data_IF_102479684389
#
_entry.id   IF_102479684389
#
_cell.length_a   1.000
_cell.length_b   1.000
_cell.length_c   1.000
_cell.angle_alpha   90.00
_cell.angle_beta   90.00
_cell.angle_gamma   90.00
#
_symmetry.space_group_name_H-M   'P 1'
#
loop_
_entity.id
_entity.type
_entity.pdbx_description
1 polymer ?
#
# COMPACT_ATOMS: atom_id res chain seq x y z
N UNK A 1 6.83 4.82 -12.23
CA UNK A 1 5.72 5.02 -11.88
C UNK A 1 4.62 5.11 -12.27
N UNK A 2 3.84 4.39 -11.23
CA UNK A 2 2.17 3.62 -12.02
C UNK A 2 1.66 3.93 -11.11
N UNK A 3 0.03 4.21 -11.73
CA UNK A 3 -1.05 4.35 -10.92
C UNK A 3 -2.40 3.48 -11.28
N UNK A 4 -3.20 2.75 -10.27
CA UNK A 4 -3.92 1.79 -10.27
C UNK A 4 -5.26 3.17 -9.91
N UNK A 5 -6.43 2.80 -10.69
CA UNK A 5 -7.83 3.19 -10.39
C UNK A 5 -9.06 2.45 -10.12
N UNK A 6 -9.93 2.75 -9.44
CA UNK A 6 -11.15 2.18 -8.91
C UNK A 6 -12.07 2.91 -9.24
N UNK A 7 -13.20 2.36 -10.47
CA UNK A 7 -14.23 3.45 -10.89
C UNK A 7 -14.01 4.93 -11.02
N UNK A 8 -13.14 4.70 -11.27
CA UNK A 8 -11.94 6.05 -12.15
C UNK A 8 -11.78 6.83 -11.31
N UNK A 9 -11.60 6.85 -9.76
CA UNK A 9 -10.89 7.45 -8.76
C UNK A 9 -9.39 6.83 -8.54
N UNK A 10 -8.56 7.79 -8.36
CA UNK A 10 -7.14 6.92 -8.01
C UNK A 10 -7.46 6.50 -6.68
N UNK A 11 -7.03 4.97 -6.76
CA UNK A 11 -6.74 4.13 -5.86
C UNK A 11 -5.38 4.11 -4.69
N UNK A 12 -4.18 3.80 -5.56
CA UNK A 12 -2.97 4.35 -5.56
C UNK A 12 -2.25 4.61 -6.63
N UNK A 13 -0.79 5.08 -6.53
CA UNK A 13 0.30 5.04 -7.03
C UNK A 13 1.37 4.72 -6.36
N UNK A 14 2.49 3.95 -6.90
CA UNK A 14 3.62 3.83 -6.64
C UNK A 14 5.52 3.79 -7.57
N UNK A 15 5.82 3.94 -6.70
CA UNK A 15 7.02 3.73 -7.51
C UNK A 15 7.75 2.64 -7.45
N UNK A 16 8.28 1.91 -8.81
CA UNK A 16 8.29 0.51 -9.25
C UNK A 16 9.99 0.37 -9.02
N UNK A 17 11.09 -0.44 -8.23
CA UNK A 17 12.29 -0.80 -8.56
C UNK A 17 12.16 -2.20 -9.17
N UNK A 18 12.38 -2.58 -10.08
CA UNK A 18 12.52 -3.71 -10.78
C UNK A 18 13.75 -4.64 -10.54
N UNK A 19 14.94 -4.19 -9.72
CA UNK A 19 16.17 -4.58 -9.44
C UNK A 19 15.42 -5.50 -8.35
N UNK A 20 14.86 -4.88 -7.37
CA UNK A 20 15.39 -4.98 -6.38
C UNK A 20 13.46 -5.50 -6.33
N UNK A 21 12.61 -5.99 -7.12
CA UNK A 21 11.11 -5.84 -6.96
C UNK A 21 10.22 -5.71 -5.59
N UNK A 22 10.56 -4.56 -5.20
CA UNK A 22 9.80 -4.07 -4.52
C UNK A 22 9.63 -2.36 -5.21
N UNK A 23 8.12 -1.46 -3.93
CA UNK A 23 8.10 -0.52 -4.74
C UNK A 23 8.68 0.59 -3.32
N UNK A 24 9.44 1.35 -3.76
CA UNK A 24 9.91 2.26 -2.86
C UNK A 24 9.20 2.93 -2.45
N UNK A 25 7.87 3.46 -2.67
CA UNK A 25 6.67 4.12 -1.82
C UNK A 25 5.80 3.95 -2.48
N UNK A 26 4.25 3.78 -1.93
CA UNK A 26 2.81 3.67 -2.36
C UNK A 26 2.01 4.87 -1.88
N UNK A 27 2.02 5.81 -2.82
CA UNK A 27 0.79 6.82 -2.43
C UNK A 27 -0.61 6.72 -2.71
N UNK A 28 -1.36 7.27 -1.25
CA UNK A 28 -2.58 6.67 -1.53
C UNK A 28 -3.49 8.15 -1.01
N UNK A 29 -4.83 8.37 -1.27
CA UNK A 29 -5.67 9.12 -0.57
C UNK A 29 -6.30 8.40 0.66
N UNK A 30 -6.89 8.76 1.44
CA UNK A 30 -7.74 7.71 2.95
C UNK A 30 -8.41 8.94 3.02
N UNK A 31 -9.81 8.21 2.88
CA UNK A 31 -10.71 9.06 3.07
C UNK A 31 -12.13 8.20 3.22
N UNK A 32 -13.57 8.62 3.64
CA UNK A 32 -14.54 7.82 4.20
C UNK A 32 -15.36 7.29 2.19
N UNK A 33 -14.98 7.87 1.11
CA UNK A 33 -15.59 7.48 -0.35
C UNK A 33 -14.83 6.78 -0.55
N UNK A 34 -13.64 5.94 -0.31
CA UNK A 34 -12.75 4.85 -0.55
C UNK A 34 -12.79 3.99 0.54
N UNK A 35 -12.95 4.31 1.66
CA UNK A 35 -12.97 2.65 2.46
C UNK A 35 -14.15 1.73 2.23
N UNK A 36 -15.36 2.02 1.79
CA UNK A 36 -15.66 1.17 1.69
C UNK A 36 -16.76 0.09 2.71
N UNK A 37 -17.49 -0.78 2.51
CA UNK A 37 -18.48 -1.25 3.91
C UNK A 37 -17.87 -3.27 3.09
N UNK A 38 -17.17 -3.53 2.35
CA UNK A 38 -17.03 -4.99 2.29
C UNK A 38 -15.81 -6.08 2.86
N UNK A 39 -15.41 -6.52 2.45
CA UNK A 39 -13.94 -7.44 3.62
C UNK A 39 -13.15 -7.66 2.26
N UNK A 40 -12.09 -8.32 3.16
CA UNK A 40 -10.65 -8.41 2.24
C UNK A 40 -10.96 -9.67 1.54
N UNK A 41 -10.29 -9.54 0.29
CA UNK A 41 -11.21 -10.68 -0.99
C UNK A 41 -9.31 -11.65 -0.88
N UNK A 42 -8.22 -11.35 -0.34
CA UNK A 42 -7.30 -12.04 -0.34
C UNK A 42 -7.16 -12.71 -1.89
N UNK A 43 -7.27 -11.91 -2.69
CA UNK A 43 -6.94 -11.85 -4.07
C UNK A 43 -5.81 -11.84 -4.51
N UNK A 44 -4.98 -12.63 -3.92
CA UNK A 44 -3.27 -12.42 -4.15
C UNK A 44 -2.97 -12.89 -5.71
N UNK A 45 -2.55 -11.76 -6.37
CA UNK A 45 -2.47 -11.38 -8.24
C UNK A 45 -1.09 -10.83 -8.50
N UNK A 46 -0.98 -10.94 -9.37
CA UNK A 46 -0.18 -10.16 -10.39
C UNK A 46 -0.59 -8.44 -10.99
N UNK A 47 0.19 -7.95 -10.91
CA UNK A 47 -0.32 -6.38 -11.40
C UNK A 47 -0.37 -6.46 -12.77
N UNK A 48 -1.46 -5.79 -13.72
CA UNK A 48 -1.38 -5.91 -14.96
C UNK A 48 -0.72 -5.10 -15.54
N UNK A 49 -0.18 -4.08 -14.88
CA UNK A 49 0.86 -3.07 -15.76
C UNK A 49 2.47 -3.35 -15.62
N UNK A 50 2.80 -4.82 -15.31
CA UNK A 50 3.75 -5.48 -15.27
C UNK A 50 3.73 -6.47 -15.91
N UNK A 51 4.83 -6.94 -16.93
CA UNK A 51 5.28 -8.08 -17.06
C UNK A 51 5.51 -9.16 -15.94
N UNK A 52 5.07 -10.48 -16.23
CA UNK A 52 5.53 -11.53 -14.70
C UNK A 52 6.79 -11.52 -14.19
N UNK A 53 7.69 -11.35 -15.13
CA UNK A 53 9.17 -11.84 -14.80
C UNK A 53 9.57 -10.17 -13.91
N UNK A 54 9.11 -9.11 -14.43
CA UNK A 54 9.21 -7.81 -13.45
C UNK A 54 8.81 -7.09 -12.11
N UNK A 55 7.82 -8.56 -11.41
CA UNK A 55 7.04 -8.50 -10.53
C UNK A 55 7.57 -9.55 -10.04
N UNK A 56 6.82 -9.42 -8.65
CA UNK A 56 6.92 -10.68 -7.13
C UNK A 56 5.34 -11.79 -7.64
N UNK A 57 6.16 -12.74 -7.86
CA UNK A 57 5.17 -13.91 -7.95
C UNK A 57 4.69 -14.10 -6.27
N UNK A 58 3.53 -14.25 -5.82
CA UNK A 58 3.03 -14.46 -4.34
C UNK A 58 2.11 -14.65 -4.12
N UNK A 59 1.85 -15.59 -4.67
CA UNK A 59 0.09 -16.52 -4.71
C UNK A 59 0.50 -17.16 -3.34
N UNK A 60 1.48 -17.83 -2.92
CA UNK A 60 1.96 -18.41 -1.83
C UNK A 60 2.27 -17.89 -0.85
N UNK A 61 3.22 -17.16 -1.35
CA UNK A 61 3.73 -15.90 0.07
C UNK A 61 5.05 -16.30 -0.48
N UNK A 62 6.33 -14.94 0.15
CA UNK A 62 7.55 -16.12 0.41
C UNK A 62 7.86 -16.85 0.56
N UNK A 63 9.45 -17.21 0.15
CA UNK A 63 9.95 -18.20 0.70
C UNK A 63 10.80 -17.18 1.29
N UNK A 64 11.78 -18.02 2.56
CA UNK A 64 12.71 -17.19 3.30
C UNK A 64 11.66 -16.82 5.11
N UNK A 65 11.24 -17.30 5.28
CA UNK A 65 10.35 -16.48 7.02
C UNK A 65 9.73 -15.64 6.66
N UNK A 66 9.20 -15.08 5.73
CA UNK A 66 9.01 -13.67 5.54
C UNK A 66 7.35 -13.42 5.36
N UNK A 67 7.03 -12.38 6.01
CA UNK A 67 4.81 -12.46 5.66
C UNK A 67 4.96 -11.01 3.88
N UNK A 68 3.74 -11.36 3.58
CA UNK A 68 3.51 -10.56 2.28
C UNK A 68 2.98 -9.16 3.24
N UNK A 69 3.76 -8.11 3.18
CA UNK A 69 3.28 -7.05 4.02
C UNK A 69 2.73 -5.84 3.08
N UNK A 70 1.78 -5.40 3.54
CA UNK A 70 1.18 -4.56 2.45
C UNK A 70 1.32 -2.94 2.55
N UNK A 71 1.94 -2.46 1.97
CA UNK A 71 1.94 -0.94 1.76
C UNK A 71 1.19 -0.14 2.07
N UNK A 72 -0.10 -0.39 1.06
CA UNK A 72 -1.33 -0.02 1.20
C UNK A 72 -1.83 -0.81 2.11
N UNK A 73 -2.61 -0.27 3.37
CA UNK A 73 -2.96 -1.82 4.08
C UNK A 73 -4.45 -2.20 3.14
N UNK A 74 -4.69 -3.37 2.91
CA UNK A 74 -6.01 -3.79 2.70
C UNK A 74 -7.43 -3.03 3.61
N UNK A 75 -7.21 -3.08 4.70
CA UNK A 75 -8.16 -2.73 5.62
C UNK A 75 -8.58 -1.27 4.76
N UNK A 76 -8.01 -0.56 4.29
CA UNK A 76 -8.10 0.71 3.80
C UNK A 76 -9.06 1.05 2.35
N UNK A 77 -9.42 0.05 1.95
CA UNK A 77 -9.75 -0.03 0.41
C UNK A 77 -11.16 -1.61 0.85
N UNK A 78 -12.12 -1.17 0.99
CA UNK A 78 -13.18 -2.81 1.28
C UNK A 78 -13.89 -2.69 0.22
N UNK A 79 -14.11 -1.59 -0.91
CA UNK A 79 -14.56 -2.00 -2.36
C UNK A 79 -14.12 -3.36 -3.06
N UNK A 80 -14.85 -4.17 -3.39
CA UNK A 80 -14.03 -5.04 -3.98
C UNK A 80 -13.10 -4.90 -5.37
N UNK A 81 -13.64 -3.78 -6.00
CA UNK A 81 -12.27 -3.41 -7.14
C UNK A 81 -11.11 -2.73 -5.92
N UNK A 82 -11.28 -2.28 -5.71
CA UNK A 82 -10.32 -1.18 -4.92
C UNK A 82 -9.18 -2.66 -3.98
N UNK A 83 -9.86 -3.74 -3.50
CA UNK A 83 -9.39 -4.02 -2.24
C UNK A 83 -8.82 -5.32 -2.94
N UNK A 84 -9.43 -5.64 -4.24
CA UNK A 84 -8.34 -6.58 -5.10
C UNK A 84 -6.87 -6.24 -5.26
N UNK A 85 -7.15 -4.99 -5.84
CA UNK A 85 -5.75 -4.67 -6.11
C UNK A 85 -4.81 -3.82 -5.49
N UNK A 86 -4.82 -4.15 -4.12
CA UNK A 86 -4.08 -4.12 -2.65
C UNK A 86 -3.46 -5.43 -2.50
N UNK A 87 -3.74 -6.22 -3.39
CA UNK A 87 -3.27 -7.42 -2.72
C UNK A 87 -2.02 -8.25 -4.55
N UNK A 88 -1.77 -7.42 -5.09
CA UNK A 88 -1.09 -7.03 -6.18
C UNK A 88 0.41 -7.50 -5.60
N UNK A 89 1.50 -8.20 -6.15
CA UNK A 89 2.95 -8.53 -5.62
C UNK A 89 3.68 -7.23 -5.68
N UNK A 90 3.09 -6.26 -6.36
CA UNK A 90 3.57 -4.57 -6.42
C UNK A 90 3.31 -3.55 -5.59
N UNK A 91 2.12 -4.11 -4.60
CA UNK A 91 2.06 -3.41 -3.32
C UNK A 91 2.51 -4.19 -2.12
N UNK A 92 3.57 -4.98 -2.21
CA UNK A 92 4.10 -5.99 -1.04
C UNK A 92 5.55 -6.01 -1.02
N UNK A 93 5.90 -6.42 0.33
CA UNK A 93 7.55 -6.19 0.52
C UNK A 93 7.09 -7.17 1.42
N UNK A 94 8.49 -8.42 1.68
CA UNK A 94 9.01 -9.13 2.69
C UNK A 94 8.84 -8.26 3.73
N UNK A 95 8.22 -8.99 5.00
CA UNK A 95 8.11 -7.82 6.15
C UNK A 95 7.75 -8.89 6.96
N UNK A 96 9.06 -8.65 8.23
CA UNK A 96 8.94 -9.55 9.43
C UNK A 96 7.70 -9.58 9.73
N UNK A 97 7.19 -11.01 10.01
CA UNK A 97 5.79 -11.37 11.10
C UNK A 97 5.75 -10.65 11.95
N UNK A 98 6.42 -10.45 13.45
CA UNK A 98 6.37 -9.88 14.35
C UNK A 98 6.22 -8.31 13.95
N UNK A 99 6.87 -7.82 12.98
CA UNK A 99 6.41 -5.97 12.45
C UNK A 99 5.42 -6.21 12.10
N UNK A 100 4.90 -6.90 10.69
CA UNK A 100 3.72 -6.53 10.35
C UNK A 100 2.34 -7.17 10.63
N UNK A 101 2.30 -8.16 11.91
CA UNK A 101 1.05 -8.58 12.56
C UNK A 101 1.00 -7.92 13.67
N UNK A 102 2.07 -6.76 14.68
CA UNK A 102 2.12 -6.24 15.43
C UNK A 102 2.31 -4.83 15.64
N UNK A 103 3.34 -4.16 15.59
CA UNK A 103 3.70 -2.78 15.64
C UNK A 103 3.22 -2.21 14.09
N UNK A 104 2.89 -2.58 13.34
CA UNK A 104 3.25 -2.05 11.79
C UNK A 104 1.08 -2.20 11.66
N UNK A 105 0.80 -3.17 12.02
CA UNK A 105 -0.83 -3.20 11.88
C UNK A 105 -1.50 -2.30 12.53
N UNK A 106 -0.64 -2.43 14.19
CA UNK A 106 -1.37 -0.75 15.20
C UNK A 106 -1.28 0.21 14.35
N UNK A 107 -0.17 0.58 14.10
CA UNK A 107 0.31 2.02 13.49
C UNK A 107 -0.89 2.30 12.23
N UNK A 108 -0.96 1.49 11.35
CA UNK A 108 -1.86 1.63 10.49
C UNK A 108 -3.01 1.94 10.62
N UNK A 109 -3.56 1.16 12.00
CA UNK A 109 -5.11 1.57 12.93
C UNK A 109 -5.16 3.04 13.14
N UNK A 110 -3.71 3.56 13.63
CA UNK A 110 -3.77 5.06 13.98
C UNK A 110 -3.88 5.60 13.15
N UNK A 111 -3.69 5.37 11.75
CA UNK A 111 -3.34 6.32 11.08
C UNK A 111 -4.75 6.54 10.06
N UNK A 112 -5.56 5.08 10.19
CA UNK A 112 -6.97 4.93 10.07
C UNK A 112 -7.83 6.29 10.62
N UNK A 113 -7.89 5.94 12.06
CA UNK A 113 -8.43 7.19 12.97
C UNK A 113 -7.85 9.01 12.71
N UNK A 114 -6.40 8.82 12.96
CA UNK A 114 -6.36 9.92 12.52
C UNK A 114 -7.16 10.52 10.88
N UNK A 115 -7.20 9.93 9.91
CA UNK A 115 -7.81 10.31 8.52
C UNK A 115 -9.01 10.67 9.03
N UNK A 116 -9.85 9.93 10.24
CA UNK A 116 -11.07 11.07 10.28
C UNK A 116 -11.71 12.27 10.76
N UNK A 117 -10.07 13.04 11.06
CA UNK A 117 -9.65 14.41 11.58
C UNK A 117 -9.67 15.21 10.17
N UNK A 118 -10.07 14.50 9.10
CA UNK A 118 -9.80 15.28 7.96
C UNK A 118 -10.57 14.97 6.54
N UNK A 119 -10.89 15.86 5.82
CA UNK A 119 -11.48 15.06 4.34
C UNK A 119 -11.40 14.01 3.78
N UNK A 120 -9.39 14.76 3.42
CA UNK A 120 -8.81 13.22 3.01
C UNK A 120 -7.38 13.62 3.18
N UNK A 121 -6.63 12.32 4.52
CA UNK A 121 -5.69 12.34 4.55
C UNK A 121 -4.64 11.21 3.35
N UNK A 122 -3.74 12.27 3.05
CA UNK A 122 -2.43 11.55 1.89
C UNK A 122 -1.69 10.91 2.70
N UNK A 123 -1.34 9.63 2.60
CA UNK A 123 -0.62 8.66 2.96
C UNK A 123 0.50 8.16 1.88
N UNK A 124 1.70 8.31 2.26
CA UNK A 124 2.72 7.64 1.21
C UNK A 124 3.49 6.99 2.59
N UNK A 125 3.16 5.69 2.05
CA UNK A 125 4.28 4.40 2.45
C UNK A 125 5.38 3.83 1.96
N UNK A 126 6.57 3.80 2.40
CA UNK A 126 7.53 3.63 1.98
C UNK A 126 8.17 2.34 2.40
N UNK A 127 9.58 1.95 1.84
CA UNK A 127 10.07 1.01 2.17
C UNK A 127 11.60 1.68 1.87
N UNK A 128 12.46 1.31 2.90
CA UNK A 128 14.10 1.52 2.41
C UNK A 128 14.83 0.40 2.06
N UNK A 129 15.17 0.00 0.56
CA UNK A 129 16.24 -1.21 0.25
C UNK A 129 18.02 -1.09 0.08
N UNK A 130 17.94 0.06 0.60
CA UNK A 130 19.48 0.73 0.81
C UNK A 130 19.93 -0.06 2.01
N UNK A 131 21.45 -0.46 1.62
CA UNK A 131 22.13 -1.51 2.79
C UNK A 131 21.54 -2.75 3.06
N UNK A 132 20.58 -3.35 2.27
CA UNK A 132 19.84 -4.43 2.30
C UNK A 132 20.84 -5.41 1.91
N UNK A 133 20.99 -6.62 2.96
CA UNK A 133 21.87 -7.86 2.84
C UNK A 133 20.45 -8.78 2.32
N UNK A 134 19.75 -8.77 2.57
CA UNK A 134 18.49 -9.72 2.78
C UNK A 134 17.65 -9.73 2.20
N UNK A 135 17.11 -11.51 1.28
CA UNK A 135 16.19 -11.39 0.15
C UNK A 135 15.27 -12.62 0.66
N UNK A 136 14.20 -12.19 0.10
CA UNK A 136 13.25 -13.61 0.38
C UNK A 136 12.88 -13.82 -1.25
N UNK A 137 12.09 -15.01 -1.28
CA UNK A 137 12.40 -15.59 -2.92
C UNK A 137 10.49 -15.61 -3.26
N UNK A 138 10.34 -15.09 -4.23
CA UNK A 138 8.98 -15.11 -4.71
C UNK A 138 8.76 -16.86 -5.31
N UNK A 139 7.45 -17.12 -5.82
CA UNK A 139 7.20 -18.44 -6.47
C UNK A 139 7.46 -18.77 -7.56
N UNK A 140 8.23 -17.91 -7.92
CA UNK A 140 9.27 -17.65 -9.76
C UNK A 140 10.65 -18.06 -9.37
N UNK A 141 11.20 -18.27 -8.15
CA UNK A 141 12.40 -17.92 -7.54
C UNK A 141 13.38 -16.62 -7.90
N UNK A 142 12.56 -16.28 -7.94
CA UNK A 142 13.14 -14.36 -7.86
C UNK A 142 13.50 -14.02 -6.57
N UNK A 143 14.76 -13.47 -6.40
CA UNK A 143 15.21 -12.88 -5.67
C UNK A 143 14.21 -11.12 -5.39
N UNK A 144 13.62 -10.98 -3.75
CA UNK A 144 13.26 -10.14 -3.49
C UNK A 144 13.70 -9.09 -2.75
N UNK A 145 14.01 -7.98 -2.45
CA UNK A 145 14.94 -7.56 -1.50
C UNK A 145 13.93 -7.56 0.16
N UNK A 146 14.29 -7.59 1.05
CA UNK A 146 13.91 -7.59 2.75
C UNK A 146 14.64 -6.17 2.78
N UNK A 147 13.49 -5.11 2.90
CA UNK A 147 13.90 -3.70 3.38
C UNK A 147 14.40 -3.56 4.77
N UNK A 148 15.06 -2.96 5.29
CA UNK A 148 15.60 -2.44 6.00
C UNK A 148 14.97 -1.52 7.44
N UNK A 149 14.18 -0.94 6.28
CA UNK A 149 13.02 -0.02 7.69
C UNK A 149 12.05 0.92 6.31
N UNK A 150 10.91 1.42 7.62
CA UNK A 150 9.71 1.67 6.70
C UNK A 150 9.30 2.93 7.12
N UNK A 151 8.35 3.69 6.85
CA UNK A 151 7.87 4.56 6.76
C UNK A 151 6.62 5.27 6.68
N UNK A 152 6.05 6.24 6.82
CA UNK A 152 4.84 6.39 6.86
C UNK A 152 5.12 8.36 6.72
N UNK A 153 4.40 8.94 5.60
CA UNK A 153 4.62 10.42 5.80
C UNK A 153 3.04 10.69 5.45
N UNK A 154 2.78 11.49 6.11
CA UNK A 154 1.09 11.80 6.20
C UNK A 154 0.89 13.51 5.55
N UNK A 155 0.00 14.10 5.48
CA UNK A 155 -1.00 14.95 4.41
C UNK A 155 -1.99 15.11 4.51
N UNK A 156 -2.48 15.94 5.70
CA UNK A 156 -4.17 16.49 5.82
C UNK A 156 -4.42 16.97 5.26
N UNK A 157 -5.64 17.34 4.21
CA UNK A 157 -6.38 18.07 3.64
C UNK A 157 -7.88 18.39 4.57
N UNK A 158 -8.40 20.02 4.78
CA UNK A 158 -9.40 19.73 5.05
C UNK A 158 -10.29 21.35 4.16
N UNK A 159 -11.59 21.09 3.79
CA UNK A 159 -11.54 22.23 3.15
C UNK A 159 -12.26 23.52 3.90
N UNK A 160 -12.06 24.36 3.58
CA UNK A 160 -11.75 25.19 4.46
C UNK A 160 -13.41 26.35 3.72
N UNK A 161 -14.31 25.89 4.84
CA UNK A 161 -16.05 26.21 4.73
C UNK A 161 -15.95 27.61 4.78
N UNK A 162 -15.11 28.12 5.36
CA UNK A 162 -15.56 29.66 5.90
C UNK A 162 -14.99 31.08 4.29
N UNK A 163 -14.33 30.44 4.22
CA UNK A 163 -14.34 31.10 2.31
C UNK A 163 -15.68 30.69 1.65
N UNK A 164 -16.24 29.94 1.94
CA UNK A 164 -17.08 29.75 1.15
C UNK A 164 -18.43 30.63 1.35
N UNK A 165 -18.44 31.03 2.66
CA UNK A 165 -19.59 32.01 3.50
C UNK A 165 -19.52 33.39 2.80
N UNK A 166 -18.31 33.42 3.20
CA UNK A 166 -17.37 34.90 2.62
C UNK A 166 -17.98 35.25 1.02
N UNK A 167 -18.44 34.66 0.13
CA UNK A 167 -18.50 34.72 -0.98
C UNK A 167 -20.15 34.79 -2.10
N UNK A 168 -21.25 34.20 -0.25
CA UNK A 168 -21.99 34.79 -0.25
C UNK A 168 -22.87 36.23 0.24
N UNK A 169 -22.00 37.09 0.32
CA UNK A 169 -22.45 38.11 0.99
C UNK A 169 -22.94 39.22 0.01
#
# INVERSE_FOLDING_TARGET
YFTHKSSKTRNYSYYWDVENLVAHWVAYPLNDGLAGSGSRTDDWGLDPKLPRNMQPVLFRGFRGGYDRGHQLPSADRLTREANVQTFYGTNMTPQLGSLNQQGWASFEGDVRDWSRQFDTLYVVTGCMVEGSTKVAYDNDNKAVAVPTAYFKALLGYKKDLSIAASTAG
#
